data_IF_326590878388
#
_entry.id   IF_326590878388
#
_cell.length_a   1.000
_cell.length_b   1.000
_cell.length_c   1.000
_cell.angle_alpha   90.00
_cell.angle_beta   90.00
_cell.angle_gamma   90.00
#
_symmetry.space_group_name_H-M   'P 1'
#
loop_
_entity.id
_entity.type
_entity.pdbx_description
1 polymer ?
#
# COMPACT_ATOMS: atom_id res chain seq x y z
N UNK A 1 6.10 16.16 14.50
CA UNK A 1 5.89 16.34 12.77
C UNK A 1 5.69 14.81 11.88
N UNK A 2 4.50 14.76 11.61
CA UNK A 2 4.45 13.64 10.69
C UNK A 2 4.78 13.69 9.32
N UNK A 3 6.05 13.06 9.01
CA UNK A 3 6.63 13.38 7.18
C UNK A 3 5.25 12.36 6.88
N UNK A 4 4.32 12.68 5.68
CA UNK A 4 3.61 11.85 5.08
C UNK A 4 4.22 11.95 3.84
N UNK A 5 5.21 10.85 3.53
CA UNK A 5 5.79 10.38 2.45
C UNK A 5 5.02 9.80 1.12
N UNK A 6 4.38 10.90 0.47
CA UNK A 6 3.53 10.26 -1.01
C UNK A 6 4.13 9.15 -2.04
N UNK A 7 4.31 8.02 -2.19
CA UNK A 7 5.58 7.49 -3.09
C UNK A 7 4.22 7.84 -4.40
N UNK A 8 4.32 7.53 -5.17
CA UNK A 8 4.10 7.66 -6.69
C UNK A 8 4.44 6.12 -7.36
N UNK A 9 3.53 5.37 -8.16
CA UNK A 9 4.71 4.31 -8.34
C UNK A 9 3.81 4.55 -9.90
N UNK A 10 4.47 5.11 -10.94
CA UNK A 10 4.40 4.80 -11.80
C UNK A 10 4.98 2.92 -12.61
N UNK A 11 4.58 2.69 -13.38
CA UNK A 11 4.82 1.14 -13.70
C UNK A 11 4.79 0.50 -15.93
N UNK A 12 5.71 -0.28 -15.63
CA UNK A 12 5.86 -0.91 -17.12
C UNK A 12 6.33 -1.99 -16.67
N UNK A 13 6.08 -3.27 -17.02
CA UNK A 13 6.64 -4.44 -17.10
C UNK A 13 7.33 -4.40 -18.41
N UNK A 14 8.52 -4.41 -18.52
CA UNK A 14 9.25 -4.99 -20.06
C UNK A 14 10.06 -6.72 -19.44
N UNK A 15 9.06 -7.63 -19.96
CA UNK A 15 9.84 -8.95 -19.54
C UNK A 15 11.42 -8.37 -20.53
N UNK A 16 12.25 -8.45 -19.37
CA UNK A 16 14.26 -8.88 -19.65
C UNK A 16 14.77 -8.98 -21.27
N UNK A 17 14.86 -7.31 -21.53
CA UNK A 17 15.77 -6.73 -22.53
C UNK A 17 15.75 -5.56 -22.90
N UNK A 18 16.88 -5.18 -22.48
CA UNK A 18 17.18 -4.14 -21.89
C UNK A 18 16.21 -2.93 -22.67
N UNK A 19 15.52 -1.70 -21.99
CA UNK A 19 14.85 -0.36 -22.13
C UNK A 19 13.88 -0.28 -21.23
N UNK A 20 14.56 1.30 -20.53
CA UNK A 20 13.55 1.83 -20.24
C UNK A 20 12.76 2.17 -18.92
N UNK A 21 14.01 1.76 -17.60
CA UNK A 21 12.61 1.89 -16.34
C UNK A 21 11.79 3.15 -15.88
N UNK A 22 10.98 3.51 -15.26
CA UNK A 22 9.75 4.46 -14.38
C UNK A 22 10.08 5.34 -13.39
N UNK A 23 9.87 6.02 -12.82
CA UNK A 23 9.30 6.83 -12.07
C UNK A 23 9.26 7.03 -10.19
N UNK A 24 9.33 6.80 -9.45
CA UNK A 24 8.90 7.42 -8.01
C UNK A 24 8.86 8.89 -7.87
N UNK A 25 7.94 9.32 -7.64
CA UNK A 25 8.07 11.00 -7.03
C UNK A 25 7.97 10.67 -5.39
N UNK A 26 8.86 11.41 -5.10
CA UNK A 26 8.67 11.46 -3.71
C UNK A 26 8.17 13.11 -3.90
N UNK A 27 7.07 13.52 -3.59
CA UNK A 27 6.47 15.12 -3.44
C UNK A 27 6.44 15.36 -2.09
N UNK A 28 7.61 16.52 -1.56
CA UNK A 28 7.34 16.84 -0.28
C UNK A 28 5.95 17.92 -0.58
N UNK A 29 5.13 17.23 0.49
CA UNK A 29 3.93 17.97 1.11
C UNK A 29 4.02 18.96 2.25
N UNK A 30 5.43 20.13 1.99
CA UNK A 30 4.93 21.17 2.99
C UNK A 30 3.89 22.09 2.78
N UNK A 31 2.42 21.83 4.00
CA UNK A 31 1.93 22.97 4.43
C UNK A 31 2.67 23.35 5.69
N UNK A 32 3.26 24.41 5.51
CA UNK A 32 4.13 25.12 7.05
C UNK A 32 2.60 25.90 7.33
N UNK A 33 2.28 25.98 8.47
CA UNK A 33 1.19 26.49 9.49
C UNK A 33 2.50 27.90 9.77
N UNK A 34 2.14 29.16 9.68
CA UNK A 34 2.57 30.13 10.17
C UNK A 34 2.27 30.56 11.58
N UNK A 35 3.32 30.64 12.21
CA UNK A 35 3.15 31.38 13.00
C UNK A 35 4.61 31.20 14.44
N UNK A 36 4.92 32.06 15.13
CA UNK A 36 5.12 32.24 16.01
C UNK A 36 7.00 31.87 16.15
N UNK A 37 8.01 32.52 16.57
CA UNK A 37 9.65 32.56 16.19
C UNK A 37 10.07 32.48 17.79
N UNK A 38 10.25 31.80 18.71
CA UNK A 38 11.31 32.60 20.16
C UNK A 38 11.33 31.10 20.43
N UNK A 39 12.27 29.94 20.34
CA UNK A 39 12.47 29.11 21.77
C UNK A 39 13.62 27.81 20.72
N UNK A 40 15.05 27.91 21.25
CA UNK A 40 15.89 27.18 20.42
C UNK A 40 16.84 26.87 21.78
N UNK A 41 17.33 25.26 20.88
CA UNK A 41 17.79 24.23 21.68
C UNK A 41 17.10 22.96 21.60
N UNK A 42 17.55 22.01 21.21
CA UNK A 42 18.79 21.01 20.59
C UNK A 42 18.65 20.21 19.69
N UNK A 43 19.57 19.84 18.70
CA UNK A 43 19.16 19.62 17.45
C UNK A 43 18.26 19.09 16.58
N UNK A 44 19.11 19.89 15.33
CA UNK A 44 18.37 19.97 13.88
C UNK A 44 18.65 18.97 13.83
N UNK A 45 18.33 17.60 13.96
CA UNK A 45 18.27 16.76 12.99
C UNK A 45 18.48 17.13 11.12
N UNK A 46 19.71 16.77 10.73
CA UNK A 46 20.14 17.65 9.61
C UNK A 46 19.28 16.95 8.85
N UNK A 47 18.29 17.82 8.17
CA UNK A 47 17.27 17.85 7.03
C UNK A 47 18.15 16.90 6.15
N UNK A 48 17.22 15.70 5.90
CA UNK A 48 17.41 14.69 5.20
C UNK A 48 17.33 14.80 3.74
N UNK A 49 18.77 15.44 3.11
CA UNK A 49 18.00 16.16 1.39
C UNK A 49 17.67 14.64 0.95
N UNK A 50 16.50 13.98 0.80
CA UNK A 50 15.96 13.07 -0.29
C UNK A 50 16.39 13.06 -1.45
N UNK A 51 16.91 12.33 -2.59
CA UNK A 51 16.92 12.39 -3.69
C UNK A 51 15.60 13.21 -4.25
N UNK A 52 15.00 13.98 -5.52
CA UNK A 52 14.14 14.00 -6.09
C UNK A 52 14.13 13.08 -7.46
N UNK A 53 15.25 12.55 -7.44
CA UNK A 53 15.19 11.89 -8.61
C UNK A 53 14.98 10.53 -8.30
N UNK A 54 13.60 9.74 -9.62
CA UNK A 54 13.28 9.15 -9.26
C UNK A 54 14.02 7.49 -8.83
N UNK A 55 13.44 6.44 -8.53
CA UNK A 55 14.24 5.36 -8.15
C UNK A 55 13.72 4.47 -8.93
N UNK A 56 14.87 3.07 -9.27
CA UNK A 56 14.34 2.09 -10.70
C UNK A 56 14.22 1.24 -9.33
N UNK A 57 13.38 0.60 -9.06
CA UNK A 57 13.43 -0.57 -8.29
C UNK A 57 12.97 -2.11 -8.97
N UNK A 58 13.87 -2.95 -9.24
CA UNK A 58 14.00 -4.28 -9.72
C UNK A 58 12.86 -5.35 -9.79
N UNK A 59 12.53 -6.49 -10.49
CA UNK A 59 12.22 -7.63 -9.37
C UNK A 59 10.49 -7.52 -9.05
N UNK A 60 10.54 -6.78 -9.23
CA UNK A 60 8.45 -6.66 -9.47
C UNK A 60 8.03 -6.43 -10.78
N UNK A 61 7.12 -6.82 -11.03
CA UNK A 61 5.99 -6.03 -11.90
C UNK A 61 5.08 -5.93 -11.80
N UNK A 62 4.28 -4.65 -11.92
CA UNK A 62 3.57 -3.64 -11.78
C UNK A 62 3.45 -3.93 -9.65
N UNK A 63 4.48 -3.04 -9.17
CA UNK A 63 5.03 -2.54 -8.06
C UNK A 63 3.84 -1.57 -7.77
N UNK A 64 2.61 -2.04 -7.16
CA UNK A 64 1.68 -0.92 -6.58
C UNK A 64 1.80 -0.44 -5.59
N UNK A 65 2.33 -0.61 -4.67
CA UNK A 65 3.11 -0.12 -3.09
C UNK A 65 3.95 0.01 -2.83
N UNK A 66 4.11 0.90 -1.84
CA UNK A 66 5.66 0.59 -1.02
C UNK A 66 5.38 2.08 0.60
N UNK A 67 6.34 1.50 1.00
CA UNK A 67 6.33 2.36 2.68
C UNK A 67 7.84 2.58 2.82
N UNK A 68 8.15 3.83 3.75
CA UNK A 68 9.76 3.90 4.73
C UNK A 68 9.81 3.07 5.22
N UNK A 69 10.96 1.93 4.90
CA UNK A 69 11.51 1.00 6.64
C UNK A 69 12.48 2.05 7.59
N UNK A 70 13.35 2.66 6.73
CA UNK A 70 14.11 3.93 7.51
C UNK A 70 14.26 5.47 6.46
N UNK A 71 15.10 5.84 6.82
CA UNK A 71 16.25 7.09 5.54
C UNK A 71 16.49 6.42 4.43
N UNK A 72 17.08 5.04 4.34
CA UNK A 72 17.71 4.36 3.47
C UNK A 72 17.01 3.17 2.59
N UNK A 73 15.54 3.21 3.37
CA UNK A 73 14.91 1.66 2.77
C UNK A 73 13.83 1.82 2.52
N UNK A 74 13.02 0.96 1.46
CA UNK A 74 12.01 1.09 1.80
C UNK A 74 11.45 -0.34 1.10
N UNK A 75 9.97 -0.75 1.45
CA UNK A 75 9.33 -2.37 1.80
C UNK A 75 8.05 -2.02 0.60
N UNK A 76 8.27 -2.59 -1.05
CA UNK A 76 7.61 -2.84 -1.83
C UNK A 76 6.62 -4.08 -1.96
N UNK A 77 5.42 -3.49 -1.91
CA UNK A 77 4.25 -4.76 -2.64
C UNK A 77 4.18 -4.66 -4.15
N UNK A 78 3.09 -5.66 -4.42
CA UNK A 78 2.82 -5.93 -6.04
C UNK A 78 1.80 -6.34 -5.88
N UNK A 79 0.75 -5.63 -7.23
CA UNK A 79 -0.76 -6.82 -7.20
C UNK A 79 -0.68 -8.11 -7.53
N UNK A 80 0.57 -8.18 -8.63
CA UNK A 80 0.71 -9.39 -9.03
C UNK A 80 1.20 -10.81 -8.42
N UNK A 81 1.44 -10.59 -6.72
CA UNK A 81 2.31 -11.81 -5.86
C UNK A 81 2.18 -11.52 -4.71
N UNK A 82 2.80 -12.16 -3.37
CA UNK A 82 2.44 -11.89 -2.06
C UNK A 82 3.89 -11.96 -1.60
N UNK A 83 4.84 -11.48 -2.24
CA UNK A 83 6.64 -11.14 -2.06
C UNK A 83 6.35 -9.78 -1.46
N UNK A 84 6.92 -9.56 -0.44
CA UNK A 84 7.28 -8.09 0.50
C UNK A 84 8.51 -8.16 0.19
N UNK A 85 9.25 -6.70 -0.68
CA UNK A 85 10.91 -7.02 -1.36
C UNK A 85 11.21 -5.37 -0.46
N UNK A 86 12.63 -5.49 -0.16
CA UNK A 86 13.52 -4.27 1.02
C UNK A 86 14.16 -4.27 -0.38
N UNK A 87 14.10 -3.10 -0.26
CA UNK A 87 14.81 -2.27 -1.06
C UNK A 87 15.79 -1.21 -0.79
N UNK A 88 17.47 -0.66 -1.26
CA UNK A 88 18.07 0.32 -0.45
C UNK A 88 16.97 1.42 -1.77
N UNK A 89 16.78 2.86 -1.11
CA UNK A 89 16.21 3.73 -1.91
C UNK A 89 17.46 3.87 -2.49
N UNK A 90 17.55 3.91 -3.72
CA UNK A 90 18.64 4.45 -5.11
C UNK A 90 17.72 5.02 -6.29
N UNK A 91 18.62 5.61 -7.30
CA UNK A 91 18.34 5.42 -8.92
C UNK A 91 17.54 4.51 -8.99
N UNK A 92 18.71 3.16 -8.88
CA UNK A 92 18.49 1.63 -9.20
C UNK A 92 18.89 0.65 -8.21
N UNK A 93 17.55 -0.27 -8.20
CA UNK A 93 18.10 -0.97 -6.91
C UNK A 93 17.45 -2.44 -7.62
N UNK A 94 18.27 -3.88 -6.86
CA UNK A 94 17.38 -5.35 -6.67
C UNK A 94 17.41 -4.93 -5.15
N UNK A 95 16.40 -5.88 -4.87
CA UNK A 95 15.98 -6.44 -3.87
C UNK A 95 17.06 -6.88 -2.78
N UNK A 96 17.09 -6.32 -1.69
CA UNK A 96 18.02 -6.55 -0.69
C UNK A 96 17.51 -7.79 0.26
N UNK A 97 16.11 -7.65 0.50
CA UNK A 97 16.01 -8.61 1.00
C UNK A 97 14.10 -9.30 0.44
N UNK A 98 13.52 -10.37 0.25
CA UNK A 98 12.38 -10.63 -0.42
C UNK A 98 11.76 -11.63 0.83
N UNK A 99 10.64 -11.88 0.76
CA UNK A 99 9.95 -12.35 1.75
C UNK A 99 8.48 -12.55 1.08
N UNK A 100 7.83 -14.12 0.98
CA UNK A 100 6.43 -14.75 0.47
C UNK A 100 6.10 -14.29 1.71
N UNK A 101 4.87 -13.95 1.89
CA UNK A 101 3.67 -13.49 2.86
C UNK A 101 2.47 -14.37 2.94
N UNK A 102 2.71 -14.91 1.94
CA UNK A 102 1.05 -15.19 1.19
C UNK A 102 0.45 -16.56 1.76
N UNK A 103 1.06 -17.11 2.73
CA UNK A 103 0.36 -18.19 3.84
C UNK A 103 -0.12 -17.94 5.11
N UNK A 104 0.41 -16.98 5.43
CA UNK A 104 -0.08 -15.83 6.69
C UNK A 104 -1.14 -14.75 6.40
N UNK A 105 -1.38 -14.59 4.97
CA UNK A 105 -2.99 -13.47 4.44
C UNK A 105 -4.26 -14.37 4.66
N UNK A 106 -4.48 -15.94 5.15
CA UNK A 106 -5.34 -16.62 4.97
C UNK A 106 -6.24 -16.68 3.54
N UNK A 107 -5.68 -16.88 2.51
CA UNK A 107 -6.24 -17.15 1.00
C UNK A 107 -6.50 -18.52 0.54
N UNK A 108 -7.33 -18.72 0.01
CA UNK A 108 -7.58 -19.51 -1.11
C UNK A 108 -7.66 -20.06 -2.15
N UNK A 109 -7.72 -21.37 -2.21
CA UNK A 109 -7.38 -21.81 -3.84
C UNK A 109 -6.02 -21.75 -4.11
N UNK A 110 -5.74 -22.30 -5.52
CA UNK A 110 -4.30 -23.14 -5.46
C UNK A 110 -3.62 -22.32 -6.19
N UNK A 111 -3.77 -20.99 -6.72
CA UNK A 111 -2.94 -19.84 -7.19
C UNK A 111 -3.54 -18.35 -6.93
N UNK A 112 -3.48 -18.41 -5.34
CA UNK A 112 -4.13 -17.34 -4.66
C UNK A 112 -3.53 -15.78 -5.40
N UNK A 113 -4.20 -14.91 -5.40
CA UNK A 113 -3.67 -13.29 -5.80
C UNK A 113 -4.25 -12.64 -4.80
N UNK A 114 -3.91 -11.55 -3.67
CA UNK A 114 -4.16 -10.91 -3.16
C UNK A 114 -3.93 -9.32 -3.64
N UNK A 115 -3.49 -9.13 -4.75
CA UNK A 115 -4.17 -7.50 -5.59
C UNK A 115 -3.63 -6.92 -4.64
N UNK A 116 -2.42 -6.30 -3.89
CA UNK A 116 -2.42 -5.12 -2.78
C UNK A 116 -2.01 -4.15 -3.38
N UNK A 117 -2.62 -2.68 -3.24
CA UNK A 117 -2.69 -1.87 -3.99
C UNK A 117 -2.35 -0.47 -3.29
N UNK A 118 -2.19 -0.97 -1.73
CA UNK A 118 -1.70 0.76 -0.87
C UNK A 118 -0.99 -0.19 0.13
N UNK A 119 0.34 0.10 0.52
CA UNK A 119 0.50 0.37 2.09
C UNK A 119 0.59 1.68 2.71
N UNK A 120 0.67 1.40 4.31
CA UNK A 120 0.89 2.59 5.04
C UNK A 120 2.15 2.16 5.88
N UNK A 121 2.68 2.83 6.85
CA UNK A 121 3.52 2.18 7.74
C UNK A 121 3.45 3.35 9.02
N UNK A 122 2.97 2.52 10.40
CA UNK A 122 2.35 3.15 11.92
C UNK A 122 3.36 2.64 12.39
N UNK A 123 4.23 3.88 13.18
CA UNK A 123 5.58 2.89 13.55
C UNK A 123 5.96 1.55 13.44
N UNK A 124 6.30 0.51 14.38
CA UNK A 124 6.58 -0.42 14.06
C UNK A 124 5.98 -1.66 13.25
N UNK A 125 4.55 -1.27 12.55
CA UNK A 125 3.72 -1.73 12.17
C UNK A 125 3.03 -1.40 10.30
N UNK A 126 3.43 -2.01 8.91
CA UNK A 126 3.03 -1.86 8.32
C UNK A 126 1.58 -2.05 7.83
N UNK A 127 0.45 -1.28 7.50
CA UNK A 127 -0.95 -1.86 6.92
C UNK A 127 -1.12 -1.68 5.60
N UNK A 128 -1.57 -2.89 5.00
CA UNK A 128 -1.08 -3.51 3.47
C UNK A 128 -3.21 -3.62 2.95
N UNK A 129 -3.15 -3.21 1.87
CA UNK A 129 -4.62 -2.71 1.71
C UNK A 129 -4.50 -3.52 0.52
N UNK A 130 -5.78 -4.42 0.13
CA UNK A 130 -5.54 -5.43 -1.39
C UNK A 130 -7.02 -4.32 -1.95
N UNK A 131 -7.33 -4.57 -2.97
CA UNK A 131 -8.03 -3.60 -4.39
C UNK A 131 -9.32 -3.61 -3.75
N UNK A 132 -10.02 -4.87 -2.95
CA UNK A 132 -10.99 -4.75 -2.48
C UNK A 132 -12.02 -4.79 -3.54
N UNK A 133 -11.82 -4.96 -4.73
CA UNK A 133 -12.89 -4.65 -5.90
C UNK A 133 -12.98 -6.23 -6.77
N UNK A 134 -13.96 -6.76 -7.56
CA UNK A 134 -14.66 -7.62 -8.37
C UNK A 134 -13.13 -7.74 -9.05
N UNK A 135 -13.12 -9.26 -9.89
CA UNK A 135 -12.39 -9.23 -10.84
C UNK A 135 -13.09 -8.72 -12.36
N UNK A 136 -12.16 -8.20 -13.37
CA UNK A 136 -12.28 -7.72 -14.29
C UNK A 136 -13.66 -8.48 -15.26
N UNK A 137 -14.35 -9.78 -14.86
CA UNK A 137 -15.14 -9.77 -15.29
C UNK A 137 -16.60 -10.26 -14.48
N UNK A 138 -16.43 -8.91 -13.12
CA UNK A 138 -17.38 -8.83 -12.44
C UNK A 138 -17.49 -10.14 -11.22
N UNK A 139 -16.78 -11.14 -11.19
CA UNK A 139 -17.12 -11.99 -9.73
C UNK A 139 -15.83 -12.07 -8.72
N UNK A 140 -16.76 -11.96 -7.53
CA UNK A 140 -16.55 -11.41 -6.33
C UNK A 140 -15.02 -13.00 -6.06
N UNK A 141 -13.94 -12.31 -5.72
CA UNK A 141 -12.48 -12.95 -5.03
C UNK A 141 -12.49 -12.70 -3.94
N UNK A 142 -12.34 -13.41 -3.01
CA UNK A 142 -12.47 -12.95 -1.27
C UNK A 142 -11.01 -12.63 -1.32
N UNK A 143 -9.98 -13.53 -1.77
CA UNK A 143 -8.59 -13.18 -2.13
C UNK A 143 -7.92 -11.52 -1.91
N UNK A 144 -9.25 -10.73 -2.51
CA UNK A 144 -8.84 -9.65 -3.42
C UNK A 144 -9.99 -8.46 -2.30
N UNK A 145 -10.34 -8.65 -1.16
CA UNK A 145 -10.62 -8.49 0.26
C UNK A 145 -9.45 -8.50 1.04
N UNK A 146 -8.59 -8.35 1.51
CA UNK A 146 -7.22 -8.29 2.21
C UNK A 146 -6.99 -6.69 2.73
N UNK A 147 -7.15 -6.95 3.95
CA UNK A 147 -6.36 -5.35 5.05
C UNK A 147 -5.42 -6.54 5.82
N UNK A 148 -4.39 -6.19 5.95
CA UNK A 148 -3.33 -7.07 6.45
C UNK A 148 -2.59 -5.85 7.49
N UNK A 149 -1.97 -6.59 8.43
CA UNK A 149 -0.81 -6.10 9.48
C UNK A 149 0.27 -6.59 9.57
N UNK A 150 1.02 -6.00 9.22
CA UNK A 150 2.66 -6.99 9.04
C UNK A 150 3.88 -5.73 9.87
N UNK A 151 3.99 -6.70 10.97
CA UNK A 151 4.98 -6.02 12.05
C UNK A 151 6.79 -5.94 11.35
N UNK A 152 7.07 -5.01 11.34
CA UNK A 152 8.43 -4.54 11.43
C UNK A 152 9.48 -4.58 12.23
N UNK A 153 10.57 -5.71 12.54
CA UNK A 153 11.45 -5.73 13.26
C UNK A 153 13.04 -5.36 12.88
N UNK A 154 14.07 -5.32 13.66
CA UNK A 154 15.14 -5.24 12.70
C UNK A 154 15.80 -3.64 12.23
N UNK A 155 16.65 -4.17 11.59
CA UNK A 155 17.35 -2.85 10.42
C UNK A 155 17.65 -3.51 9.81
N UNK A 156 18.17 -2.70 8.78
CA UNK A 156 19.64 -2.54 7.80
C UNK A 156 20.56 -3.64 7.82
N UNK A 157 20.93 -4.56 8.02
CA UNK A 157 19.88 -5.69 6.33
C UNK A 157 19.32 -6.71 7.02
N UNK A 158 18.95 -7.03 8.27
CA UNK A 158 18.61 -7.91 9.23
C UNK A 158 17.05 -7.57 9.60
N UNK A 159 16.15 -6.93 8.87
CA UNK A 159 14.61 -6.30 8.59
C UNK A 159 13.93 -7.84 8.65
N UNK A 160 13.05 -8.17 10.12
CA UNK A 160 12.03 -8.90 9.78
C UNK A 160 10.70 -8.88 9.69
N UNK A 161 9.88 -9.78 9.03
CA UNK A 161 8.69 -9.44 9.15
C UNK A 161 7.56 -10.45 8.98
N UNK A 162 6.66 -10.12 10.40
CA UNK A 162 5.43 -11.05 10.97
C UNK A 162 4.30 -10.25 10.08
N UNK A 163 3.36 -11.26 9.33
CA UNK A 163 2.01 -10.99 9.34
C UNK A 163 1.58 -11.18 10.76
N UNK A 164 0.91 -9.93 11.38
CA UNK A 164 0.41 -10.07 12.82
C UNK A 164 -1.63 -10.40 12.83
N UNK A 165 -2.11 -10.17 11.27
CA UNK A 165 -3.07 -10.45 11.01
C UNK A 165 -3.56 -10.09 9.63
N UNK A 166 -4.68 -10.86 9.03
CA UNK A 166 -5.26 -10.21 7.66
C UNK A 166 -6.66 -10.31 8.11
N UNK A 167 -7.27 -9.35 7.66
CA UNK A 167 -8.83 -9.09 7.73
C UNK A 167 -9.51 -9.33 6.29
N UNK A 168 -10.77 -9.72 5.88
CA UNK A 168 -11.68 -9.31 4.84
C UNK A 168 -13.04 -8.75 4.83
N UNK A 169 -13.15 -7.85 6.24
CA UNK A 169 -14.41 -7.63 6.28
C UNK A 169 -14.67 -6.62 5.98
N UNK A 170 -13.28 -5.41 6.32
CA UNK A 170 -13.19 -4.19 5.80
C UNK A 170 -14.38 -3.36 4.84
N UNK A 171 -14.89 -3.61 4.21
CA UNK A 171 -16.00 -3.01 3.84
C UNK A 171 -17.28 -3.05 4.06
N UNK A 172 -17.36 -4.50 4.78
CA UNK A 172 -18.88 -4.67 5.78
C UNK A 172 -18.61 -4.01 6.99
N UNK A 173 -17.20 -3.54 7.76
CA UNK A 173 -17.00 -3.01 9.08
C UNK A 173 -17.22 -1.17 8.32
N UNK A 174 -16.76 -1.10 7.03
CA UNK A 174 -16.86 0.68 6.79
C UNK A 174 -18.57 0.93 6.39
N UNK A 175 -19.58 -0.57 5.95
CA UNK A 175 -20.69 0.31 6.14
C UNK A 175 -21.52 0.21 7.49
N UNK A 176 -20.76 -0.34 8.09
CA UNK A 176 -21.42 -0.41 9.85
C UNK A 176 -21.60 1.48 10.17
N UNK A 177 -22.71 2.23 10.16
CA UNK A 177 -23.29 3.15 10.80
C UNK A 177 -22.22 2.95 12.34
N UNK A 178 -22.12 1.88 13.31
CA UNK A 178 -21.89 1.83 14.33
C UNK A 178 -20.27 2.40 14.98
N UNK A 179 -19.30 2.16 13.55
CA UNK A 179 -18.14 1.77 13.60
C UNK A 179 -17.89 3.73 12.99
N UNK A 180 -18.23 4.27 12.37
CA UNK A 180 -17.93 6.14 12.19
C UNK A 180 -18.16 6.84 13.10
N UNK A 181 -17.42 7.43 13.92
CA UNK A 181 -17.76 8.97 14.58
C UNK A 181 -18.46 9.84 13.99
N UNK A 182 -19.03 10.02 12.63
CA UNK A 182 -19.38 10.97 12.18
C UNK A 182 -20.48 9.83 10.92
N UNK A 183 -21.10 9.22 10.91
CA UNK A 183 -21.61 8.58 9.74
C UNK A 183 -22.01 9.72 8.85
N UNK A 184 -21.34 9.55 7.70
CA UNK A 184 -22.11 9.81 6.12
C UNK A 184 -22.90 8.88 5.56
N UNK A 185 -24.23 8.73 5.33
CA UNK A 185 -25.04 7.90 5.21
C UNK A 185 -24.74 8.03 3.35
N UNK A 186 -24.35 8.42 2.65
CA UNK A 186 -24.35 8.93 1.14
C UNK A 186 -23.27 8.39 1.14
N UNK A 187 -21.79 8.02 2.17
CA UNK A 187 -21.47 7.51 1.41
C UNK A 187 -21.07 5.90 2.36
N UNK A 188 -21.52 5.64 2.58
CA UNK A 188 -22.19 4.09 3.24
C UNK A 188 -22.91 3.80 2.18
N UNK A 189 -24.19 4.39 1.81
CA UNK A 189 -24.93 3.91 0.80
C UNK A 189 -24.16 3.59 -0.43
N UNK A 190 -23.00 4.70 -1.17
CA UNK A 190 -22.08 4.29 -1.86
C UNK A 190 -21.13 2.82 -2.19
N UNK A 191 -20.72 3.06 -1.00
CA UNK A 191 -19.85 1.60 -1.03
C UNK A 191 -20.76 0.14 -0.78
N UNK A 192 -21.92 0.67 0.08
CA UNK A 192 -22.87 -0.96 -0.45
C UNK A 192 -23.43 -0.74 -1.99
N UNK A 193 -23.71 -0.25 -2.44
CA UNK A 193 -23.90 -0.16 -3.93
C UNK A 193 -22.98 -0.43 -4.87
N UNK A 194 -21.83 -0.18 -4.89
CA UNK A 194 -20.61 0.09 -5.68
C UNK A 194 -19.78 -1.72 -5.36
N UNK A 195 -20.29 -2.08 -4.10
CA UNK A 195 -19.63 -3.50 -3.74
C UNK A 195 -20.87 -4.84 -4.43
N UNK A 196 -21.74 -4.79 -3.28
CA UNK A 196 -22.85 -5.66 -3.57
C UNK A 196 -22.23 -7.00 -2.76
N UNK A 197 -22.18 -7.23 -1.80
CA UNK A 197 -20.86 -8.05 -1.31
C UNK A 197 -21.70 -9.25 -1.22
N UNK A 198 -23.29 -9.07 -1.62
CA UNK A 198 -23.89 -10.22 -0.80
C UNK A 198 -24.31 -10.94 -2.99
N UNK A 199 -24.00 -10.68 -3.97
CA UNK A 199 -23.90 -11.05 -5.11
C UNK A 199 -22.68 -11.70 -5.57
N UNK A 200 -22.85 -12.84 -5.63
CA UNK A 200 -21.21 -13.75 -6.43
C UNK A 200 -20.65 -12.99 -7.35
N UNK A 201 -21.59 -12.72 -8.72
CA UNK A 201 -21.17 -11.85 -9.44
C UNK A 201 -21.73 -11.23 -10.35
N UNK A 202 -21.18 -9.93 -10.72
CA UNK A 202 -21.70 -8.48 -11.46
C UNK A 202 -20.94 -8.15 -12.29
N UNK A 203 -21.03 -8.09 -13.29
CA UNK A 203 -20.06 -7.46 -14.72
C UNK A 203 -20.16 -5.42 -14.46
N UNK A 204 -21.21 -5.33 -14.20
CA UNK A 204 -21.51 -3.77 -14.37
C UNK A 204 -20.47 -3.28 -13.08
N UNK A 205 -20.21 -4.38 -11.75
CA UNK A 205 -18.90 -3.91 -10.45
C UNK A 205 -17.84 -4.42 -10.88
N UNK A 206 -17.26 -4.55 -12.17
CA UNK A 206 -15.77 -4.56 -12.62
C UNK A 206 -15.23 -3.50 -12.49
N UNK A 207 -14.06 -3.51 -11.73
CA UNK A 207 -12.89 -2.34 -11.37
C UNK A 207 -13.23 -1.60 -12.48
N UNK A 208 -13.29 -1.20 -13.40
CA UNK A 208 -13.37 -0.23 -14.46
C UNK A 208 -14.33 0.21 -15.09
N UNK A 209 -15.75 -0.61 -14.27
CA UNK A 209 -17.34 -0.12 -14.47
C UNK A 209 -17.41 0.72 -13.02
N UNK A 210 -18.81 0.59 -12.46
CA UNK A 210 -19.20 0.54 -11.01
C UNK A 210 -18.79 0.35 -9.77
N UNK A 211 -18.27 -0.58 -10.28
CA UNK A 211 -17.12 -1.41 -8.66
C UNK A 211 -16.68 -0.41 -8.14
N UNK A 212 -16.28 -0.92 -6.65
CA UNK A 212 -15.70 -0.15 -5.64
C UNK A 212 -14.06 -1.04 -5.43
N UNK A 213 -13.20 -0.02 -5.79
CA UNK A 213 -11.58 0.07 -5.87
C UNK A 213 -11.07 0.74 -4.45
N UNK A 214 -10.05 0.20 -4.12
CA UNK A 214 -9.37 0.97 -2.42
C UNK A 214 -8.21 0.62 -2.94
N UNK A 215 -7.64 2.26 -3.62
CA UNK A 215 -6.04 2.57 -4.09
C UNK A 215 -5.22 2.73 -3.07
N UNK A 216 -5.85 3.53 -1.62
CA UNK A 216 -5.23 4.42 -1.15
C UNK A 216 -5.23 3.84 0.69
N UNK A 217 -4.32 4.29 1.14
CA UNK A 217 -4.11 4.43 2.58
C UNK A 217 -3.60 5.39 3.55
N UNK A 218 -4.13 6.81 4.42
CA UNK A 218 -3.25 7.34 5.40
C UNK A 218 -3.86 7.48 6.07
N UNK A 219 -2.46 7.48 6.95
CA UNK A 219 -2.50 8.09 8.51
C UNK A 219 -2.52 9.58 8.69
N UNK A 220 -3.38 9.99 9.42
CA UNK A 220 -3.08 11.12 9.74
C UNK A 220 -1.98 12.22 11.05
#
# INVERSE_FOLDING_TARGET
>A
MTHVLLITFLVACTPQYGGDAIAVDAKPTDRRPTTDSSLVDAAVDAAVSLSSAPGRYRSVCDGSAAAALDVDHLIGFSDNDQTIRVFKRSENAMPIRTQDIGSSLALGGTTPKVDFEDVERIGDRIYAISSHGRKNDGNKDDNRYRFAAVDVTGQSPSFQFAVAGSRSSLLLELMATANWLSPESSIIDAIKNASKLEEQSNSNLAPKNQGVNIEGLAHA
#
